data_IF_085669684155
#
_entry.id   IF_085669684155
#
_cell.length_a   1.000
_cell.length_b   1.000
_cell.length_c   1.000
_cell.angle_alpha   90.00
_cell.angle_beta   90.00
_cell.angle_gamma   90.00
#
_symmetry.space_group_name_H-M   'P 1'
#
loop_
_entity.id
_entity.type
_entity.pdbx_description
1 polymer ?
#
# COMPACT_ATOMS: atom_id res chain seq x y z
N UNK A 1 -21.90 -21.27 4.85
CA UNK A 1 -20.14 -21.59 3.81
C UNK A 1 -19.76 -20.36 2.73
N UNK A 2 -18.94 -19.64 2.75
CA UNK A 2 -18.49 -18.52 1.70
C UNK A 2 -18.10 -18.95 0.57
N UNK A 3 -19.10 -19.08 -0.54
CA UNK A 3 -18.30 -19.05 -1.90
C UNK A 3 -17.22 -18.43 -2.25
N UNK A 4 -16.77 -16.72 -2.09
CA UNK A 4 -15.52 -16.38 -2.04
C UNK A 4 -15.88 -15.21 -1.48
N UNK A 5 -14.67 -14.79 -1.33
CA UNK A 5 -14.47 -12.93 -0.82
C UNK A 5 -13.82 -12.08 -1.21
N UNK A 6 -14.43 -11.34 -1.44
CA UNK A 6 -13.86 -9.53 -2.18
C UNK A 6 -13.15 -8.90 -0.81
N UNK A 7 -11.75 -8.84 -1.46
CA UNK A 7 -11.28 -7.37 -0.84
C UNK A 7 -10.90 -6.03 -1.92
N UNK A 8 -11.71 -5.16 -1.61
CA UNK A 8 -11.22 -3.68 -2.53
C UNK A 8 -10.01 -3.35 -1.20
N UNK A 9 -8.53 -3.55 -1.38
CA UNK A 9 -7.98 -3.11 -1.15
C UNK A 9 -7.39 -1.53 -2.13
N UNK A 10 -7.87 -0.46 -1.41
CA UNK A 10 -7.77 0.65 -1.76
C UNK A 10 -6.60 1.59 -1.28
N UNK A 11 -5.84 2.72 -1.99
CA UNK A 11 -5.29 3.63 -1.98
C UNK A 11 -5.54 3.86 -0.41
N UNK A 12 -6.91 4.47 -0.06
CA UNK A 12 -6.72 5.62 1.12
C UNK A 12 -7.60 4.55 2.56
N UNK A 13 -8.64 3.44 1.77
CA UNK A 13 -9.38 2.69 2.14
C UNK A 13 -9.55 1.59 1.79
N UNK A 14 -9.90 0.58 2.68
CA UNK A 14 -9.95 -1.17 2.08
C UNK A 14 -10.97 -1.54 2.98
N UNK A 15 -12.09 -2.16 1.93
CA UNK A 15 -12.90 -2.77 2.54
C UNK A 15 -12.89 -4.32 2.24
N UNK A 16 -14.06 -5.45 2.96
CA UNK A 16 -14.43 -6.79 2.12
C UNK A 16 -15.18 -7.44 2.51
N UNK A 17 -15.87 -8.23 1.38
CA UNK A 17 -17.11 -8.61 2.01
C UNK A 17 -17.18 -10.43 1.26
N UNK A 18 -17.81 -11.17 1.87
CA UNK A 18 -17.68 -12.47 1.52
C UNK A 18 -19.19 -12.96 0.56
N UNK A 19 -19.20 -13.75 0.28
CA UNK A 19 -20.63 -13.96 -0.93
C UNK A 19 -21.52 -15.41 -0.69
N UNK A 20 -22.08 -15.61 0.05
CA UNK A 20 -22.97 -17.04 0.42
C UNK A 20 -23.86 -18.10 -0.46
N UNK A 21 -23.34 -17.47 -1.69
CA UNK A 21 -23.88 -18.27 -2.99
C UNK A 21 -25.49 -17.25 -3.24
N UNK A 22 -26.70 -16.29 -2.25
CA UNK A 22 -26.98 -15.79 -2.38
C UNK A 22 -26.86 -14.27 -2.29
N UNK A 23 -26.39 -13.74 -1.02
CA UNK A 23 -26.33 -12.69 -0.93
C UNK A 23 -24.86 -12.18 -0.40
N UNK A 24 -24.43 -10.83 -0.50
CA UNK A 24 -22.92 -10.57 -0.39
C UNK A 24 -23.31 -9.85 1.10
N UNK A 25 -22.39 -10.07 2.00
CA UNK A 25 -22.30 -9.81 3.32
C UNK A 25 -20.87 -9.23 3.79
N UNK A 26 -21.08 -7.86 4.33
CA UNK A 26 -20.06 -6.76 4.40
C UNK A 26 -19.26 -7.55 6.15
N UNK A 27 -17.52 -7.54 5.84
CA UNK A 27 -16.97 -7.80 6.71
C UNK A 27 -16.40 -6.63 7.60
N UNK A 28 -16.69 -6.69 9.08
CA UNK A 28 -16.33 -5.86 9.67
C UNK A 28 -14.61 -5.93 9.72
N UNK A 29 -13.96 -4.83 9.50
CA UNK A 29 -12.46 -4.96 9.18
C UNK A 29 -11.59 -4.40 10.46
N UNK A 30 -12.71 -3.21 10.66
CA UNK A 30 -12.25 -3.21 12.57
C UNK A 30 -13.47 -3.04 13.82
N UNK A 31 -13.31 -2.98 15.03
CA UNK A 31 -14.64 -3.27 15.90
C UNK A 31 -16.10 -2.76 15.52
N UNK A 32 -16.23 -1.88 14.64
CA UNK A 32 -17.52 -1.32 14.50
C UNK A 32 -17.40 -0.49 13.35
N UNK A 33 -16.47 -0.71 11.91
CA UNK A 33 -16.65 -0.43 10.57
C UNK A 33 -16.51 -1.63 9.99
N UNK A 34 -16.93 -1.15 8.54
CA UNK A 34 -16.66 -2.03 7.18
C UNK A 34 -15.31 -1.96 6.59
N UNK A 35 -15.19 -0.52 6.78
CA UNK A 35 -14.05 -0.30 6.40
C UNK A 35 -13.11 0.05 7.34
N UNK A 36 -11.90 -0.12 7.01
CA UNK A 36 -10.28 -0.03 7.27
C UNK A 36 -9.31 1.36 6.46
N UNK A 37 -9.21 1.83 7.18
CA UNK A 37 -7.93 3.29 6.49
C UNK A 37 -6.82 2.30 6.29
N UNK A 38 -6.37 2.57 5.10
CA UNK A 38 -5.24 1.91 4.53
C UNK A 38 -3.59 2.36 4.78
N UNK A 39 -3.73 2.16 5.85
CA UNK A 39 -3.12 3.08 7.11
C UNK A 39 -1.90 1.93 7.69
N UNK A 40 -0.23 1.79 7.43
CA UNK A 40 0.43 1.60 8.47
C UNK A 40 1.49 2.09 9.32
N UNK A 41 2.01 2.25 10.69
CA UNK A 41 2.79 3.00 11.35
C UNK A 41 3.71 2.21 11.91
N UNK A 42 4.95 2.43 11.71
CA UNK A 42 5.86 1.53 12.42
C UNK A 42 6.91 2.38 13.36
N UNK A 43 6.88 1.98 14.82
CA UNK A 43 7.64 2.71 15.88
C UNK A 43 9.21 2.27 15.29
N UNK A 44 10.40 3.37 16.45
CA UNK A 44 11.28 3.28 16.18
C UNK A 44 11.83 1.79 16.50
N UNK A 45 11.22 0.44 16.91
CA UNK A 45 11.62 -0.87 16.89
C UNK A 45 10.94 -1.60 15.64
N UNK A 46 10.41 -0.61 14.96
CA UNK A 46 9.58 -1.44 13.77
C UNK A 46 8.82 -2.26 13.87
N UNK A 47 7.54 -2.26 15.01
CA UNK A 47 6.25 -2.70 15.00
C UNK A 47 5.10 -2.20 14.52
N UNK A 48 4.67 -2.70 14.17
CA UNK A 48 3.24 -2.49 12.71
C UNK A 48 2.24 -2.37 13.63
N UNK A 49 1.48 -1.00 13.52
CA UNK A 49 -0.03 -0.70 14.06
C UNK A 49 -0.65 -0.72 12.52
N UNK A 50 -1.61 -1.02 12.40
CA UNK A 50 -2.46 -0.51 11.11
C UNK A 50 -3.94 0.09 11.01
N UNK A 51 -4.85 0.60 10.36
CA UNK A 51 -5.69 1.14 10.53
C UNK A 51 -5.91 1.76 11.15
N UNK A 52 -7.14 2.85 11.67
CA UNK A 52 -7.58 3.57 12.48
C UNK A 52 -6.84 3.97 13.52
N UNK A 53 -6.07 2.19 14.10
CA UNK A 53 -4.72 2.48 15.57
C UNK A 53 -3.37 2.92 15.27
N UNK A 54 -3.32 2.92 13.56
CA UNK A 54 -1.94 3.39 12.97
C UNK A 54 -1.95 5.05 12.60
N UNK A 55 -3.43 5.18 12.78
CA UNK A 55 -3.14 6.93 12.43
C UNK A 55 -3.41 7.34 13.94
N UNK A 56 -4.37 6.88 14.30
CA UNK A 56 -4.06 7.31 16.17
C UNK A 56 -2.98 7.26 16.96
N UNK A 57 -2.47 6.29 16.84
CA UNK A 57 -0.47 6.47 17.15
C UNK A 57 -0.14 7.39 16.87
N UNK A 58 0.50 7.27 15.37
CA UNK A 58 0.64 8.81 15.31
C UNK A 58 0.85 10.08 15.45
N UNK A 59 -0.93 10.44 15.53
CA UNK A 59 -1.14 12.01 16.45
C UNK A 59 -1.00 11.60 17.48
N UNK A 60 -0.96 10.89 18.48
CA UNK A 60 -0.95 10.50 20.00
C UNK A 60 0.63 11.00 19.95
N UNK A 61 1.47 10.03 19.04
CA UNK A 61 3.35 10.04 19.57
C UNK A 61 3.42 11.68 18.86
N UNK A 62 2.64 12.45 18.09
CA UNK A 62 3.24 13.75 17.68
C UNK A 62 2.40 15.32 18.19
N UNK A 63 1.68 14.43 19.50
CA UNK A 63 0.97 15.67 20.30
C UNK A 63 1.95 16.60 21.07
N UNK A 64 2.13 17.50 21.55
CA UNK A 64 3.19 18.21 22.16
C UNK A 64 4.29 18.05 21.99
N UNK A 65 5.05 17.02 20.73
CA UNK A 65 6.40 17.30 20.71
C UNK A 65 7.27 18.39 20.37
N UNK A 66 8.53 18.06 20.89
CA UNK A 66 9.66 18.95 19.80
C UNK A 66 9.91 17.94 18.59
N UNK A 67 10.08 19.02 17.19
CA UNK A 67 10.51 18.71 16.38
C UNK A 67 12.35 18.98 16.28
N UNK A 68 13.28 18.22 15.71
CA UNK A 68 13.94 18.03 16.41
C UNK A 68 14.91 17.97 14.65
N UNK A 69 14.69 18.94 14.10
CA UNK A 69 15.62 18.83 12.93
C UNK A 69 16.89 19.16 12.90
N UNK A 70 17.23 17.84 11.90
CA UNK A 70 18.82 17.69 11.87
C UNK A 70 18.94 17.63 10.39
N UNK A 71 19.95 18.21 9.54
CA UNK A 71 20.47 18.09 8.18
C UNK A 71 21.30 16.51 8.40
N UNK A 72 20.79 16.00 7.10
CA UNK A 72 21.00 14.64 7.10
C UNK A 72 22.68 15.13 6.31
N UNK A 73 23.80 14.04 7.08
CA UNK A 73 24.94 14.12 6.38
C UNK A 73 25.11 13.23 4.96
N UNK A 74 25.29 13.54 3.78
CA UNK A 74 24.79 12.97 2.83
C UNK A 74 26.31 12.40 2.05
N UNK A 75 27.24 12.87 2.50
CA UNK A 75 28.68 12.21 1.74
C UNK A 75 29.92 13.21 2.98
N UNK A 76 31.03 12.19 2.72
CA UNK A 76 32.37 13.00 3.48
C UNK A 76 33.29 13.80 2.17
N UNK A 77 33.62 14.53 2.11
CA UNK A 77 34.40 15.25 1.40
C UNK A 77 35.79 15.39 2.32
N UNK A 78 36.74 14.61 1.43
CA UNK A 78 38.12 14.78 2.00
C UNK A 78 39.27 15.69 1.26
N UNK A 79 39.91 16.74 1.15
CA UNK A 79 40.58 17.39 0.76
C UNK A 79 42.19 16.88 1.37
N UNK A 80 42.57 17.07 0.14
CA UNK A 80 44.38 17.27 0.81
C UNK A 80 44.47 18.40 0.83
N UNK A 81 45.12 19.23 1.83
CA UNK A 81 45.51 20.23 2.45
C UNK A 81 46.74 20.61 2.44
N UNK A 82 47.96 19.67 2.43
CA UNK A 82 48.82 19.69 2.84
C UNK A 82 49.79 18.30 2.08
N UNK A 83 50.72 18.25 1.05
CA UNK A 83 51.57 17.76 0.30
C UNK A 83 52.20 17.13 0.77
N UNK A 84 52.51 15.53 0.69
CA UNK A 84 53.94 14.53 1.17
C UNK A 84 55.14 15.78 0.85
N UNK A 85 56.34 15.91 1.72
CA UNK A 85 57.46 16.54 1.15
C UNK A 85 58.27 15.12 0.49
N UNK A 86 58.18 15.65 -0.66
CA UNK A 86 59.41 14.06 -1.31
C UNK A 86 60.82 14.27 -0.99
N UNK A 87 61.53 14.54 -0.07
CA UNK A 87 62.61 14.36 0.77
C UNK A 87 62.13 13.50 2.18
N UNK A 88 61.36 13.41 2.36
CA UNK A 88 61.32 12.98 3.98
C UNK A 88 59.98 11.64 3.41
N UNK A 89 60.49 10.26 3.70
CA UNK A 89 60.19 8.94 3.39
C UNK A 89 58.69 8.81 4.01
N UNK A 90 58.84 9.66 5.15
CA UNK A 90 57.80 9.79 6.08
C UNK A 90 56.70 10.59 5.91
N UNK A 91 57.32 11.35 5.55
CA UNK A 91 55.94 12.49 5.16
C UNK A 91 54.71 11.68 4.70
N UNK A 92 53.19 12.42 5.28
CA UNK A 92 51.88 12.34 5.00
C UNK A 92 51.38 13.03 4.57
N UNK A 93 50.27 13.33 2.96
CA UNK A 93 49.80 14.26 2.79
C UNK A 93 48.81 14.30 3.78
N UNK A 94 48.46 15.53 4.49
CA UNK A 94 47.66 15.71 5.57
C UNK A 94 45.85 16.14 4.70
N UNK A 95 45.06 15.24 4.90
CA UNK A 95 44.19 15.05 4.95
C UNK A 95 42.53 15.52 5.50
N UNK A 96 41.80 17.17 5.54
CA UNK A 96 41.23 17.55 6.14
C UNK A 96 39.75 16.75 5.71
N UNK A 97 39.03 16.13 7.01
CA UNK A 97 37.83 15.58 6.22
C UNK A 97 36.42 16.58 6.72
N UNK A 98 35.45 16.97 5.78
CA UNK A 98 33.97 17.57 6.19
C UNK A 98 32.78 17.33 5.97
N UNK A 99 31.77 16.92 6.56
CA UNK A 99 30.87 16.17 6.27
C UNK A 99 29.99 17.62 5.40
N UNK A 100 29.62 16.69 4.33
CA UNK A 100 28.43 17.41 3.47
C UNK A 100 27.28 17.14 3.94
N UNK A 101 26.06 18.20 3.79
CA UNK A 101 24.97 18.33 4.43
C UNK A 101 24.13 18.54 3.35
N UNK A 102 23.26 17.32 2.98
CA UNK A 102 22.24 17.82 2.22
C UNK A 102 21.00 18.49 3.03
N UNK A 103 20.10 18.87 1.63
CA UNK A 103 19.44 19.89 1.58
C UNK A 103 17.96 18.96 2.52
N UNK A 104 17.85 18.06 2.70
CA UNK A 104 16.89 17.02 3.48
C UNK A 104 17.01 17.40 5.14
N UNK A 105 16.12 18.10 5.88
CA UNK A 105 15.73 18.03 7.40
C UNK A 105 15.14 17.16 7.95
N UNK A 106 15.81 16.10 8.43
CA UNK A 106 15.56 15.20 9.09
C UNK A 106 14.75 15.18 10.78
N UNK A 107 13.83 15.11 10.80
CA UNK A 107 13.30 15.35 12.18
C UNK A 107 13.73 13.80 12.89
N UNK A 108 14.63 13.81 13.71
CA UNK A 108 15.12 13.21 14.43
C UNK A 108 15.12 12.59 15.81
N UNK A 109 13.62 13.23 16.20
CA UNK A 109 13.14 13.25 17.28
C UNK A 109 11.26 12.29 16.96
N UNK A 110 11.75 12.04 15.87
CA UNK A 110 10.24 11.18 15.65
C UNK A 110 10.02 9.81 15.92
N UNK A 111 8.96 9.66 16.99
CA UNK A 111 8.90 8.89 17.64
C UNK A 111 8.47 6.89 16.91
N UNK A 112 7.64 7.66 15.09
CA UNK A 112 7.28 6.40 14.84
C UNK A 112 6.41 7.48 13.25
N UNK A 113 7.06 6.15 11.96
CA UNK A 113 6.60 6.57 10.78
C UNK A 113 5.33 6.49 10.35
N UNK A 114 4.29 6.85 9.91
CA UNK A 114 3.02 6.67 9.22
C UNK A 114 3.35 6.76 7.92
N UNK A 115 2.59 5.58 7.39
CA UNK A 115 2.28 4.99 6.03
C UNK A 115 1.19 5.28 5.71
N UNK A 116 0.82 6.16 4.16
CA UNK A 116 -0.47 6.40 3.62
C UNK A 116 -0.10 6.16 2.59
N UNK A 117 -0.86 5.45 1.41
CA UNK A 117 -0.84 5.35 0.33
C UNK A 117 -0.18 4.90 -0.68
N UNK A 118 0.85 3.39 0.06
CA UNK A 118 1.57 2.66 -0.26
C UNK A 118 1.07 2.16 -1.43
N UNK A 119 -0.07 1.55 -1.79
CA UNK A 119 -0.38 1.09 -3.34
C UNK A 119 -0.16 2.16 -4.58
N UNK A 120 -0.09 3.18 -4.30
CA UNK A 120 1.00 4.29 -5.52
C UNK A 120 2.39 3.40 -6.14
N UNK A 121 3.04 3.39 -4.94
CA UNK A 121 3.75 3.37 -5.06
C UNK A 121 4.39 1.70 -5.78
N UNK A 122 3.27 0.69 -5.29
CA UNK A 122 4.01 -0.30 -6.32
C UNK A 122 4.45 -0.55 -6.86
N UNK A 123 3.25 0.12 -8.42
CA UNK A 123 3.65 0.08 -9.62
C UNK A 123 4.98 0.25 -10.19
N UNK A 124 6.26 1.12 -9.46
CA UNK A 124 6.88 1.33 -9.33
C UNK A 124 8.53 0.55 -9.44
N UNK A 125 8.58 0.28 -10.31
CA UNK A 125 9.84 -1.27 -10.36
C UNK A 125 11.16 -0.48 -9.76
N UNK A 126 11.61 0.57 -10.06
CA UNK A 126 13.02 1.60 -9.48
C UNK A 126 12.50 1.73 -8.24
N UNK A 127 11.57 2.13 -7.62
CA UNK A 127 11.43 2.21 -6.40
C UNK A 127 11.18 0.28 -5.35
N UNK A 128 12.17 -0.09 -5.18
CA UNK A 128 12.55 -1.19 -4.35
C UNK A 128 12.32 -1.28 -2.97
N UNK A 129 12.55 -0.40 -2.55
CA UNK A 129 13.12 -0.01 -1.01
C UNK A 129 12.57 1.68 -0.83
N UNK A 130 11.98 1.97 0.88
CA UNK A 130 12.47 2.99 1.24
C UNK A 130 13.04 2.65 2.64
N UNK A 131 13.32 3.83 2.99
CA UNK A 131 14.28 3.95 4.01
C UNK A 131 12.70 4.51 5.19
N UNK A 132 13.23 3.37 6.18
CA UNK A 132 12.06 3.73 7.72
C UNK A 132 13.11 4.03 8.90
N UNK A 133 13.49 5.30 8.88
CA UNK A 133 14.66 5.96 10.01
C UNK A 133 15.88 5.08 9.17
N UNK A 134 16.82 4.48 9.78
CA UNK A 134 17.92 3.77 9.27
C UNK A 134 17.98 2.48 8.67
N UNK A 135 16.63 1.98 8.78
CA UNK A 135 16.35 0.79 7.83
C UNK A 135 15.60 1.20 6.29
N UNK A 136 16.32 -0.13 5.63
CA UNK A 136 15.60 -0.05 4.07
C UNK A 136 14.70 -0.97 3.94
N UNK A 137 13.48 -0.43 4.09
CA UNK A 137 11.81 -1.30 4.20
C UNK A 137 11.77 -1.57 2.00
N UNK A 138 11.53 -3.07 2.15
CA UNK A 138 10.61 -3.05 0.60
C UNK A 138 9.41 -2.76 1.22
N UNK A 139 8.43 -2.51 -0.35
CA UNK A 139 7.33 -1.98 -0.20
C UNK A 139 6.27 -2.75 0.04
N UNK A 140 6.26 -4.21 -0.55
CA UNK A 140 5.41 -5.84 0.52
C UNK A 140 5.87 -5.71 1.50
N UNK A 141 7.02 -5.14 2.41
CA UNK A 141 6.68 -5.21 4.12
C UNK A 141 6.31 -4.35 4.41
N UNK A 142 5.61 -3.14 4.05
CA UNK A 142 4.63 -2.39 4.21
C UNK A 142 3.26 -2.58 4.06
N UNK A 143 3.22 -3.19 2.73
CA UNK A 143 1.59 -4.16 2.51
C UNK A 143 1.23 -5.41 3.45
N UNK A 144 2.54 -6.32 4.10
CA UNK A 144 1.88 -7.14 4.72
C UNK A 144 1.31 -7.10 6.04
N UNK A 145 2.02 -6.18 6.65
CA UNK A 145 0.89 -5.75 8.04
C UNK A 145 -0.31 -5.38 8.30
N UNK A 146 -0.92 -4.81 6.91
CA UNK A 146 -2.48 -4.10 6.24
C UNK A 146 -2.96 -5.82 5.96
N UNK A 147 -2.58 -6.36 4.94
CA UNK A 147 -3.07 -7.67 4.64
C UNK A 147 -3.29 -8.73 5.61
N UNK A 148 -2.33 -9.38 6.60
CA UNK A 148 -2.20 -9.75 7.64
C UNK A 148 -3.82 -9.20 8.79
N UNK A 149 -3.92 -7.97 8.90
CA UNK A 149 -4.46 -7.90 9.91
C UNK A 149 -6.16 -7.88 9.07
N UNK A 150 -6.10 -7.58 7.85
CA UNK A 150 -7.79 -7.83 6.60
C UNK A 150 -7.72 -8.95 6.92
N UNK A 151 -6.77 -10.30 6.59
CA UNK A 151 -6.61 -11.74 6.55
C UNK A 151 -7.47 -11.89 8.18
N UNK A 152 -7.16 -11.56 8.95
CA UNK A 152 -7.61 -11.77 10.74
C UNK A 152 -9.00 -11.53 10.81
N UNK A 153 -9.23 -10.32 10.16
CA UNK A 153 -10.44 -9.69 10.13
C UNK A 153 -12.01 -11.13 9.31
N UNK A 154 -11.37 -11.26 8.32
CA UNK A 154 -11.95 -12.10 7.59
C UNK A 154 -11.82 -13.95 8.01
N UNK A 155 -10.97 -13.89 8.98
CA UNK A 155 -11.20 -15.23 9.17
C UNK A 155 -11.99 -15.88 10.69
N UNK A 156 -12.22 -14.33 11.19
CA UNK A 156 -13.59 -13.96 12.66
C UNK A 156 -14.75 -14.37 12.22
N UNK A 157 -14.93 -14.49 10.51
CA UNK A 157 -16.17 -14.81 10.33
C UNK A 157 -16.08 -15.90 9.20
N UNK A 158 -15.38 -16.16 8.26
CA UNK A 158 -15.68 -17.13 7.13
C UNK A 158 -14.30 -17.86 7.70
N UNK A 159 -14.21 -19.14 7.87
CA UNK A 159 -13.11 -19.92 7.80
C UNK A 159 -12.49 -20.06 6.32
N UNK A 160 -11.28 -19.45 5.71
CA UNK A 160 -10.79 -19.04 4.51
C UNK A 160 -10.18 -20.60 3.96
N UNK A 161 -10.50 -21.36 2.59
CA UNK A 161 -9.38 -22.38 2.08
C UNK A 161 -9.07 -21.75 1.07
N UNK A 162 -8.32 -22.28 0.39
CA UNK A 162 -7.44 -22.20 -0.91
C UNK A 162 -8.27 -21.08 -2.10
N UNK A 163 -7.68 -20.15 -2.66
CA UNK A 163 -7.82 -19.49 -3.60
C UNK A 163 -9.60 -19.03 -3.53
N UNK A 164 -10.20 -18.58 -1.87
CA UNK A 164 -11.16 -17.97 -2.24
C UNK A 164 -11.40 -16.56 -2.32
N UNK A 165 -9.81 -15.53 -1.89
CA UNK A 165 -9.40 -14.33 -2.21
C UNK A 165 -9.49 -13.74 -3.59
N UNK A 166 -10.67 -12.81 -3.65
CA UNK A 166 -10.17 -11.83 -4.96
C UNK A 166 -9.72 -10.71 -4.77
N UNK A 167 -8.84 -10.15 -5.10
CA UNK A 167 -8.21 -8.68 -4.57
C UNK A 167 -8.66 -7.46 -5.88
N UNK A 168 -9.23 -6.71 -5.27
CA UNK A 168 -9.83 -5.52 -6.38
C UNK A 168 -8.34 -4.59 -6.82
N UNK A 169 -8.66 -4.59 -8.13
CA UNK A 169 -7.33 -3.78 -8.60
C UNK A 169 -7.16 -2.87 -9.45
N UNK A 170 -6.80 -0.97 -9.59
CA UNK A 170 -7.26 -0.42 -10.95
C UNK A 170 -6.77 -1.33 -12.14
N UNK A 171 -7.60 -0.70 -13.26
CA UNK A 171 -7.56 -0.77 -14.53
C UNK A 171 -5.81 -0.97 -14.82
N UNK A 172 -5.04 0.39 -14.42
CA UNK A 172 -3.53 0.66 -14.62
C UNK A 172 -3.22 1.01 -13.60
N UNK A 173 -1.73 0.39 -13.07
CA UNK A 173 -1.60 0.92 -11.76
C UNK A 173 -0.41 2.58 -11.91
N UNK A 174 -0.39 2.96 -10.90
CA UNK A 174 0.77 4.39 -11.66
C UNK A 174 1.65 4.13 -11.76
N UNK A 175 3.00 4.42 -12.70
CA UNK A 175 4.02 3.57 -12.65
C UNK A 175 4.33 3.51 -14.40
N UNK A 176 5.93 3.68 -14.65
CA UNK A 176 6.23 3.18 -15.73
C UNK A 176 5.78 2.30 -16.82
N UNK A 177 6.10 1.89 -17.73
CA UNK A 177 5.80 0.97 -18.50
C UNK A 177 5.97 -0.59 -17.89
N UNK A 178 4.88 -1.22 -17.41
CA UNK A 178 4.78 -3.19 -17.06
C UNK A 178 4.48 -2.40 -15.81
N UNK A 179 4.27 -1.45 -14.81
CA UNK A 179 3.36 -0.90 -13.97
C UNK A 179 2.50 -2.03 -12.88
N UNK A 180 1.76 -2.61 -13.43
CA UNK A 180 0.43 -3.28 -13.30
C UNK A 180 1.04 -4.73 -13.10
N UNK A 181 2.32 -5.32 -14.03
CA UNK A 181 2.79 -6.58 -13.71
C UNK A 181 3.55 -6.40 -12.38
N UNK A 182 4.30 -5.37 -12.41
CA UNK A 182 5.04 -4.96 -10.91
C UNK A 182 4.10 -4.93 -9.59
N UNK A 183 2.88 -3.97 -9.65
CA UNK A 183 2.25 -4.23 -8.73
C UNK A 183 1.57 -5.42 -8.38
N UNK A 184 1.19 -6.16 -9.29
CA UNK A 184 0.23 -7.09 -9.20
C UNK A 184 1.58 -8.34 -8.23
N UNK A 185 2.67 -8.77 -8.64
CA UNK A 185 3.50 -9.67 -8.32
C UNK A 185 3.86 -8.82 -6.60
N UNK A 186 4.15 -7.67 -6.32
CA UNK A 186 4.33 -7.26 -5.21
C UNK A 186 3.14 -7.89 -4.02
N UNK A 187 2.00 -7.28 -4.78
CA UNK A 187 1.01 -7.47 -4.21
C UNK A 187 0.37 -8.89 -4.02
N UNK A 188 0.65 -9.71 -4.83
CA UNK A 188 0.39 -11.30 -4.50
C UNK A 188 1.72 -11.61 -3.49
N UNK A 189 3.17 -11.10 -3.54
CA UNK A 189 4.13 -11.84 -2.59
C UNK A 189 3.53 -11.42 -1.06
N UNK A 190 2.79 -9.66 -1.01
CA UNK A 190 2.32 -9.61 0.22
C UNK A 190 1.44 -10.51 1.19
N UNK A 191 0.17 -10.60 0.02
CA UNK A 191 -0.65 -11.26 0.39
C UNK A 191 -0.16 -12.75 0.88
N UNK A 192 1.49 -13.53 -0.05
CA UNK A 192 1.50 -14.63 0.23
C UNK A 192 2.14 -14.26 2.16
N UNK A 193 2.91 -13.85 2.31
CA UNK A 193 3.36 -12.97 3.55
C UNK A 193 2.43 -13.25 4.85
N UNK A 194 1.44 -12.26 4.28
CA UNK A 194 0.57 -12.25 4.84
C UNK A 194 -0.06 -13.48 5.48
N UNK A 195 -0.60 -14.32 4.71
CA UNK A 195 -0.97 -15.60 4.57
C UNK A 195 -2.37 -15.58 3.87
N UNK A 196 -2.23 -14.86 3.49
CA UNK A 196 -4.14 -14.47 2.63
C UNK A 196 -3.18 -14.99 1.45
N UNK A 197 -4.14 -16.50 1.12
CA UNK A 197 -3.85 -17.40 0.07
C UNK A 197 -4.62 -17.03 -1.41
N UNK A 198 -4.23 -15.58 -1.92
CA UNK A 198 -4.81 -15.11 -3.35
C UNK A 198 -3.96 -14.97 -4.39
N UNK A 199 -4.29 -15.45 -5.07
CA UNK A 199 -3.50 -15.46 -6.70
C UNK A 199 -4.57 -14.68 -8.10
N UNK A 200 -5.67 -14.33 -6.86
CA UNK A 200 -6.63 -14.11 -8.24
C UNK A 200 -6.83 -11.98 -8.02
N UNK A 201 -6.93 -11.25 -8.97
CA UNK A 201 -7.45 -10.24 -8.82
C UNK A 201 -8.62 -9.59 -9.97
N UNK A 202 -9.10 -8.76 -9.62
CA UNK A 202 -10.28 -8.07 -10.34
C UNK A 202 -10.47 -7.10 -10.39
N UNK A 203 -10.42 -5.96 -12.08
CA UNK A 203 -11.08 -4.92 -12.34
C UNK A 203 -11.60 -3.91 -11.50
N UNK A 204 -11.33 -2.89 -10.48
CA UNK A 204 -12.27 -2.58 -9.16
C UNK A 204 -13.25 -1.59 -10.40
N UNK A 205 -13.06 -1.25 -11.95
CA UNK A 205 -14.35 -0.45 -12.07
C UNK A 205 -15.50 -1.83 -12.95
N UNK A 206 -14.91 -3.01 -13.36
CA UNK A 206 -15.92 -3.77 -13.71
C UNK A 206 -16.35 -4.66 -12.31
N UNK A 207 -16.08 -4.77 -10.84
CA UNK A 207 -16.75 -4.51 -9.81
C UNK A 207 -17.38 -3.96 -9.60
N UNK A 208 -17.56 -2.64 -9.33
CA UNK A 208 -18.43 -1.42 -9.82
C UNK A 208 -19.30 -1.50 -10.40
N UNK A 209 -19.37 -1.86 -11.67
CA UNK A 209 -20.30 -2.82 -12.90
C UNK A 209 -21.15 -3.54 -12.92
N UNK A 210 -20.38 -4.81 -12.04
CA UNK A 210 -21.18 -6.13 -11.38
C UNK A 210 -22.26 -6.01 -10.51
N UNK A 211 -21.88 -5.08 -9.81
CA UNK A 211 -22.33 -4.75 -8.06
C UNK A 211 -23.72 -4.12 -8.72
N UNK A 212 -23.77 -3.03 -9.65
CA UNK A 212 -24.63 -2.28 -10.63
C UNK A 212 -26.02 -3.29 -10.82
N UNK A 213 -25.19 -3.89 -11.68
CA UNK A 213 -26.73 -4.74 -12.35
C UNK A 213 -26.46 -5.72 -11.45
N UNK A 214 -26.51 -6.73 -10.63
CA UNK A 214 -26.76 -7.11 -9.79
C UNK A 214 -27.97 -6.51 -9.01
N UNK A 215 -27.60 -5.35 -8.54
CA UNK A 215 -28.57 -4.77 -7.73
C UNK A 215 -29.94 -4.56 -8.79
N UNK A 216 -29.68 -4.03 -9.88
CA UNK A 216 -30.59 -3.93 -10.72
C UNK A 216 -31.65 -4.71 -11.48
N UNK A 217 -31.03 -6.32 -11.68
CA UNK A 217 -31.44 -7.39 -11.98
C UNK A 217 -32.42 -7.57 -11.00
N UNK A 218 -32.10 -7.13 -9.42
CA UNK A 218 -32.62 -7.36 -8.71
C UNK A 218 -34.08 -6.88 -8.03
N UNK A 219 -34.09 -5.32 -8.44
CA UNK A 219 -34.99 -4.62 -8.65
C UNK A 219 -35.75 -4.57 -9.97
N UNK A 220 -35.79 -6.05 -10.76
CA UNK A 220 -36.82 -5.91 -11.80
C UNK A 220 -36.26 -5.24 -12.70
N UNK A 221 -35.30 -4.79 -12.80
CA UNK A 221 -34.49 -3.80 -14.30
C UNK A 221 -34.16 -4.61 -15.10
N UNK A 222 -34.73 -5.14 -16.46
CA UNK A 222 -33.82 -6.32 -16.90
C UNK A 222 -33.06 -5.33 -18.42
N UNK A 223 -32.23 -4.25 -17.92
CA UNK A 223 -31.37 -4.40 -19.19
C UNK A 223 -29.77 -5.50 -20.05
N UNK A 224 -30.60 -6.45 -20.36
CA UNK A 224 -29.91 -7.34 -20.76
C UNK A 224 -28.18 -6.94 -21.34
N UNK A 225 -28.36 -5.83 -22.29
CA UNK A 225 -26.91 -5.31 -22.71
C UNK A 225 -26.73 -3.69 -22.26
N UNK A 226 -25.50 -3.35 -22.75
CA UNK A 226 -25.72 -1.97 -22.44
C UNK A 226 -24.05 -1.29 -22.21
N UNK A 227 -24.24 -0.12 -21.93
CA UNK A 227 -22.70 0.72 -21.89
C UNK A 227 -22.74 1.23 -20.20
N UNK A 228 -21.64 0.73 -19.53
CA UNK A 228 -21.92 1.79 -18.27
C UNK A 228 -20.45 2.29 -18.20
N UNK A 229 -20.76 3.94 -17.97
CA UNK A 229 -19.21 4.51 -17.52
C UNK A 229 -19.12 4.48 -16.17
N UNK A 230 -17.94 4.12 -15.42
CA UNK A 230 -17.89 3.81 -14.50
C UNK A 230 -16.81 5.07 -13.40
N UNK A 231 -17.10 5.59 -12.86
CA UNK A 231 -16.64 6.76 -12.67
C UNK A 231 -16.26 6.25 -10.77
N UNK A 232 -14.72 6.18 -10.85
CA UNK A 232 -14.06 5.96 -9.52
C UNK A 232 -13.04 6.95 -9.15
N UNK A 233 -13.88 7.59 -8.26
CA UNK A 233 -12.45 8.71 -7.68
C UNK A 233 -12.62 8.70 -6.16
N UNK A 234 -11.27 7.78 -6.14
CA UNK A 234 -10.91 7.57 -4.84
C UNK A 234 -10.03 8.40 -4.37
N UNK A 235 -9.12 8.64 -2.67
CA UNK A 235 -8.66 9.03 -2.01
C UNK A 235 -7.41 9.30 -2.89
N UNK A 236 -6.97 9.07 -3.73
CA UNK A 236 -5.81 9.78 -4.56
C UNK A 236 -5.54 9.25 -6.29
N UNK A 237 -6.67 8.44 -6.64
CA UNK A 237 -6.22 7.89 -7.83
C UNK A 237 -8.33 8.34 -8.76
N UNK A 238 -8.37 8.58 -9.90
CA UNK A 238 -9.32 8.67 -10.92
C UNK A 238 -8.71 7.78 -11.60
N UNK A 239 -10.09 6.70 -11.79
CA UNK A 239 -10.56 5.81 -12.95
C UNK A 239 -11.73 5.95 -13.21
N UNK A 240 -11.49 6.00 -14.86
CA UNK A 240 -13.03 6.24 -15.70
C UNK A 240 -12.67 4.90 -16.77
N UNK A 241 -13.62 4.24 -16.67
CA UNK A 241 -13.75 3.00 -17.08
C UNK A 241 -15.13 3.25 -18.10
N UNK A 242 -14.72 2.66 -19.40
CA UNK A 242 -16.19 2.11 -20.41
C UNK A 242 -16.80 1.06 -20.43
N UNK A 243 -17.65 0.79 -19.53
CA UNK A 243 -17.99 -1.31 -19.38
C UNK A 243 -19.08 -1.44 -20.14
N UNK A 244 -18.67 -2.25 -21.62
CA UNK A 244 -19.65 -2.53 -22.19
C UNK A 244 -19.58 -4.07 -21.30
N UNK A 245 -21.48 -4.30 -21.63
CA UNK A 245 -21.77 -5.57 -20.94
C UNK A 245 -23.37 -6.15 -21.41
N UNK A 246 -22.82 -7.79 -21.53
CA UNK A 246 -23.76 -8.12 -22.10
C UNK A 246 -24.40 -9.65 -21.22
N UNK A 247 -25.64 -9.36 -19.67
CA UNK A 247 -25.76 -10.01 -19.30
C UNK A 247 -24.52 -9.42 -17.67
N UNK A 248 -24.12 -10.75 -17.12
CA UNK A 248 -23.05 -10.43 -16.31
C UNK A 248 -21.51 -11.19 -17.17
N UNK A 249 -21.50 -11.03 -18.55
CA UNK A 249 -20.21 -10.94 -19.37
C UNK A 249 -19.80 -9.30 -19.67
N UNK A 250 -18.33 -8.90 -19.39
CA UNK A 250 -17.99 -7.53 -19.03
C UNK A 250 -17.04 -7.74 -19.53
N UNK A 251 -16.52 -6.55 -20.41
CA UNK A 251 -15.24 -5.87 -20.81
C UNK A 251 -15.34 -4.24 -20.91
N UNK A 252 -13.83 -3.99 -20.52
CA UNK A 252 -13.23 -2.24 -20.53
C UNK A 252 -12.68 -2.49 -21.22
#
# INVERSE_FOLDING_TARGET
>A
MAFGVGLDFGTSNSAAAWFDGQDVHMIALEEETVVMPTAVHLDRVLRARTGTAAIRQYILENQDRIVELTPEVIAQASLVTGEAEAADPFSQPEITTSAVYGAAVIDRGLPGRLFRGVKRLIGNAEMKRLMVFDHPFRLVALLTPMLKAIRQSIERVVSLTHDQVIIGRPVHFEGPSGASEVALARLSEAAGYAGLKSNRFYPEPLAATLSYLVQNVRSGVEQQKGLALTFDFGGGTLDLSLVRFNGLQMAV
#
